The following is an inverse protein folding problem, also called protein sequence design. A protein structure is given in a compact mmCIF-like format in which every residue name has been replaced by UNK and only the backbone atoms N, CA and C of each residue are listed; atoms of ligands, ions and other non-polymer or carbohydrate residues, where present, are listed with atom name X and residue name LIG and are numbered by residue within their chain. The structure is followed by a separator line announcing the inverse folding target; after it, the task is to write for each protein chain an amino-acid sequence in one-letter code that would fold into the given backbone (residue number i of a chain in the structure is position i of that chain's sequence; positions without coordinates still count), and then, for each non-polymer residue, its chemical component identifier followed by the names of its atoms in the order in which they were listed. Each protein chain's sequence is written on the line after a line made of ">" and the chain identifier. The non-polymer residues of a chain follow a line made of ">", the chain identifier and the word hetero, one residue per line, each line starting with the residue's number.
data_IF_370956291076
#
_entry.id   IF_370956291076
#
_cell.length_a   1.000
_cell.length_b   1.000
_cell.length_c   1.000
_cell.angle_alpha   90.00
_cell.angle_beta   90.00
_cell.angle_gamma   90.00
#
_symmetry.space_group_name_H-M   'P 1'
#
loop_
_entity.id
_entity.type
_entity.pdbx_description
1 polymer ?
#
# COMPACT_ATOMS: atom_id res chain seq x y z
N UNK A 1 28.52 -10.11 -10.06
CA UNK A 1 27.36 -9.24 -11.01
C UNK A 1 28.32 -7.77 -11.22
N UNK A 2 27.90 -7.55 -12.63
CA UNK A 2 28.07 -6.11 -12.88
C UNK A 2 27.40 -5.16 -12.30
N UNK A 3 27.89 -3.75 -12.09
CA UNK A 3 27.36 -3.24 -11.49
C UNK A 3 26.30 -2.31 -12.17
N UNK A 4 25.61 -3.05 -12.99
CA UNK A 4 23.94 -2.35 -13.81
C UNK A 4 23.11 -2.06 -12.35
N UNK A 5 23.15 -0.77 -12.58
CA UNK A 5 22.13 0.54 -11.69
C UNK A 5 20.68 0.07 -12.09
N UNK A 6 19.98 -0.85 -10.82
CA UNK A 6 18.84 -1.17 -10.86
C UNK A 6 18.14 0.18 -10.48
N UNK A 7 17.89 0.47 -11.17
CA UNK A 7 16.97 1.58 -11.40
C UNK A 7 15.75 1.52 -10.55
N UNK A 8 15.24 1.46 -9.41
CA UNK A 8 13.87 0.87 -8.83
C UNK A 8 12.68 2.00 -9.43
N UNK A 9 11.37 1.65 -9.94
CA UNK A 9 10.58 1.87 -10.78
C UNK A 9 10.23 2.91 -10.23
N UNK A 10 10.65 3.18 -9.03
CA UNK A 10 9.83 4.54 -8.17
C UNK A 10 10.54 5.39 -8.53
N UNK A 11 12.04 5.30 -8.46
CA UNK A 11 12.57 6.40 -9.16
C UNK A 11 12.05 7.14 -10.19
N UNK A 12 11.35 7.06 -11.18
CA UNK A 12 11.02 6.99 -12.41
C UNK A 12 9.48 8.24 -11.91
N UNK A 13 8.91 7.35 -11.15
CA UNK A 13 7.34 7.81 -10.99
C UNK A 13 6.81 8.57 -9.39
N UNK A 14 7.84 8.51 -8.71
CA UNK A 14 7.66 9.38 -6.62
C UNK A 14 9.02 10.02 -6.76
N UNK A 15 8.51 11.15 -6.49
CA UNK A 15 9.48 12.32 -5.31
C UNK A 15 8.85 12.14 -4.20
N UNK A 16 9.78 11.76 -3.62
CA UNK A 16 9.44 11.39 -1.60
C UNK A 16 10.28 12.26 -0.89
N UNK A 17 9.49 12.35 0.24
CA UNK A 17 10.11 13.08 1.51
C UNK A 17 10.56 12.30 2.48
N UNK A 18 11.83 11.68 2.98
CA UNK A 18 11.73 11.06 4.10
C UNK A 18 12.92 11.22 4.90
N UNK A 19 12.09 10.95 6.24
CA UNK A 19 12.63 10.95 7.58
C UNK A 19 14.10 10.24 7.58
N UNK A 20 15.01 11.15 7.41
CA UNK A 20 16.00 10.13 8.13
C UNK A 20 16.98 10.46 9.49
N UNK A 21 16.06 11.30 10.18
CA UNK A 21 16.69 11.99 11.59
C UNK A 21 16.06 10.62 12.90
N UNK A 22 15.08 10.49 12.12
CA UNK A 22 13.89 9.33 13.15
C UNK A 22 13.96 7.77 12.77
N UNK A 23 13.43 7.43 13.53
CA UNK A 23 13.07 6.20 13.80
C UNK A 23 11.36 6.62 13.38
N UNK A 24 10.97 7.15 12.63
CA UNK A 24 9.48 7.33 12.71
C UNK A 24 9.12 8.18 11.14
N UNK A 25 8.09 8.03 10.32
CA UNK A 25 7.31 8.48 9.55
C UNK A 25 7.49 10.11 9.49
N UNK A 26 7.82 11.17 8.48
CA UNK A 26 7.83 12.71 8.36
C UNK A 26 6.29 13.16 8.30
N UNK A 27 5.16 12.32 8.65
CA UNK A 27 4.04 12.42 8.42
C UNK A 27 3.19 12.05 10.02
N UNK A 28 1.78 11.82 10.34
CA UNK A 28 1.10 11.38 11.12
C UNK A 28 -0.44 10.76 10.31
N UNK A 29 -0.74 9.66 11.01
CA UNK A 29 -2.04 9.84 10.53
C UNK A 29 -3.07 8.92 11.63
N UNK A 30 -3.88 9.55 11.41
CA UNK A 30 -5.65 8.79 12.78
C UNK A 30 -6.61 9.27 11.63
N UNK A 31 -7.36 7.94 12.18
CA UNK A 31 -8.78 8.40 11.42
C UNK A 31 -9.18 7.06 10.44
N UNK A 32 -10.49 7.20 9.73
CA UNK A 32 -10.61 6.32 8.63
C UNK A 32 -9.77 6.88 7.64
N UNK A 33 -9.39 5.93 6.82
CA UNK A 33 -9.09 5.89 5.30
C UNK A 33 -9.45 5.12 4.28
N UNK A 34 -10.69 5.85 3.34
CA UNK A 34 -11.37 4.80 2.44
C UNK A 34 -10.92 4.80 1.21
N UNK A 35 -10.73 3.51 0.43
CA UNK A 35 -9.68 3.20 -0.84
C UNK A 35 -10.42 2.17 -1.45
N UNK A 36 -9.90 2.46 -3.08
CA UNK A 36 -10.82 1.83 -4.13
C UNK A 36 -10.14 0.44 -4.87
N UNK A 37 -8.96 0.54 -4.57
CA UNK A 37 -7.98 -1.08 -4.29
C UNK A 37 -6.59 -0.55 -3.86
N UNK A 38 -6.15 -1.99 -4.17
CA UNK A 38 -4.85 -2.11 -3.79
C UNK A 38 -3.75 -2.72 -4.76
N UNK A 39 -2.66 -2.53 -4.55
CA UNK A 39 -1.34 -3.05 -5.67
C UNK A 39 -0.12 -3.69 -3.92
N UNK A 40 0.36 -4.53 -4.49
CA UNK A 40 1.50 -4.86 -3.58
C UNK A 40 2.67 -5.32 -4.19
N UNK A 41 4.28 -5.11 -3.45
CA UNK A 41 4.99 -5.36 -3.96
C UNK A 41 5.83 -6.47 -3.23
N UNK A 42 6.68 -7.41 -3.09
CA UNK A 42 7.76 -8.82 -2.85
C UNK A 42 9.07 -8.08 -3.23
N UNK A 43 9.56 -7.48 -2.67
CA UNK A 43 10.85 -7.83 -3.45
C UNK A 43 11.79 -9.34 -3.65
N UNK A 44 11.46 -10.49 -3.04
CA UNK A 44 11.77 -11.65 -3.50
C UNK A 44 11.33 -12.53 -3.87
N UNK A 45 11.37 -13.46 -4.39
CA UNK A 45 10.22 -14.31 -5.06
C UNK A 45 9.64 -15.51 -4.12
N UNK A 46 10.30 -15.67 -2.96
CA UNK A 46 10.06 -16.48 -2.03
C UNK A 46 8.77 -16.04 -1.46
N UNK A 47 8.65 -14.19 -1.09
CA UNK A 47 7.69 -13.95 -0.27
C UNK A 47 6.63 -13.62 -1.56
N UNK A 48 6.81 -13.57 -2.49
CA UNK A 48 6.01 -13.54 -3.61
C UNK A 48 4.84 -14.74 -3.98
N UNK A 49 5.63 -15.67 -3.85
CA UNK A 49 5.04 -17.17 -3.78
C UNK A 49 4.17 -16.93 -2.51
N UNK A 50 4.65 -16.92 -1.35
CA UNK A 50 3.95 -17.22 -0.40
C UNK A 50 2.67 -16.11 -0.42
N UNK A 51 2.57 -15.10 -0.75
CA UNK A 51 1.36 -14.26 -0.60
C UNK A 51 0.71 -13.92 -1.72
N UNK A 52 0.94 -14.39 -3.00
CA UNK A 52 0.53 -14.65 -4.36
C UNK A 52 -1.05 -14.65 -4.42
N UNK A 53 -1.50 -15.98 -3.78
CA UNK A 53 -2.68 -16.27 -3.94
C UNK A 53 -3.65 -14.81 -2.90
N UNK A 54 -3.02 -14.71 -1.87
CA UNK A 54 -3.92 -13.94 -0.65
C UNK A 54 -4.27 -12.50 -1.46
N UNK A 55 -2.69 -12.31 -2.60
CA UNK A 55 -3.31 -10.45 -2.52
C UNK A 55 -4.08 -10.73 -4.06
N UNK A 56 -4.27 -11.19 -4.77
CA UNK A 56 -5.13 -12.08 -5.92
C UNK A 56 -6.75 -11.45 -5.39
N UNK A 57 -6.61 -12.34 -4.41
CA UNK A 57 -8.30 -12.55 -3.78
C UNK A 57 -8.44 -10.91 -2.95
N UNK A 58 -7.64 -10.48 -2.42
CA UNK A 58 -7.72 -8.92 -1.61
C UNK A 58 -8.61 -7.92 -2.66
N UNK A 59 -7.52 -7.91 -4.14
CA UNK A 59 -7.40 -7.36 -4.98
C UNK A 59 -8.79 -7.71 -5.80
N UNK A 60 -9.15 -8.85 -6.06
CA UNK A 60 -10.67 -9.01 -6.45
C UNK A 60 -11.52 -8.63 -5.40
N UNK A 61 -11.23 -8.60 -4.32
CA UNK A 61 -12.21 -8.10 -2.96
C UNK A 61 -12.49 -6.84 -2.95
N UNK A 62 -11.63 -6.13 -3.53
CA UNK A 62 -11.57 -4.98 -3.29
C UNK A 62 -13.08 -3.82 -4.24
N UNK A 63 -13.00 -4.92 -5.41
CA UNK A 63 -14.08 -4.84 -6.26
C UNK A 63 -15.76 -4.98 -6.03
N UNK A 64 -15.80 -5.20 -4.74
CA UNK A 64 -17.07 -5.62 -3.91
C UNK A 64 -17.51 -3.94 -3.31
N UNK A 65 -16.25 -2.91 -3.15
CA UNK A 65 -16.17 -1.92 -2.35
C UNK A 65 -16.34 -2.06 -1.13
N UNK A 66 -17.05 -1.02 -0.02
CA UNK A 66 -16.90 -1.00 1.35
C UNK A 66 -15.33 -0.94 2.46
N UNK A 67 -13.91 -0.61 1.36
CA UNK A 67 -12.91 -0.93 1.88
C UNK A 67 -12.71 0.40 2.72
N UNK A 68 -11.55 -0.44 3.63
CA UNK A 68 -11.12 1.28 4.92
C UNK A 68 -10.03 0.49 5.62
N UNK A 69 -9.54 1.44 6.01
CA UNK A 69 -8.44 0.80 6.63
C UNK A 69 -8.59 1.68 8.48
N UNK A 70 -8.71 1.50 9.05
CA UNK A 70 -8.77 2.41 10.77
C UNK A 70 -7.69 2.98 11.36
N UNK A 71 -7.14 3.95 11.39
CA UNK A 71 -5.57 3.76 11.47
C UNK A 71 -5.57 4.73 13.19
N UNK A 72 -4.86 4.49 13.99
CA UNK A 72 -4.48 5.00 15.75
C UNK A 72 -3.22 5.15 15.37
N UNK A 73 -2.10 6.34 15.65
CA UNK A 73 -0.81 6.52 15.96
C UNK A 73 -0.27 5.78 14.97
N UNK A 74 -0.43 6.30 13.41
CA UNK A 74 0.05 5.96 12.20
C UNK A 74 -0.38 4.12 11.87
N UNK A 75 -0.81 3.10 13.01
CA UNK A 75 -0.66 2.11 12.75
C UNK A 75 -2.15 1.42 12.35
N UNK A 76 -2.36 0.70 11.76
CA UNK A 76 -3.51 0.21 11.18
C UNK A 76 -4.17 -0.71 12.33
N UNK A 77 -5.75 -0.01 12.52
CA UNK A 77 -6.27 -0.92 13.97
C UNK A 77 -7.02 -1.77 13.52
N UNK A 78 -7.78 -1.37 12.37
CA UNK A 78 -8.78 -2.00 11.87
C UNK A 78 -8.43 -2.36 9.54
N UNK A 79 -8.72 -3.19 9.05
CA UNK A 79 -8.43 -3.12 7.74
C UNK A 79 -9.53 -4.07 7.31
N UNK A 80 -10.26 -3.51 6.61
CA UNK A 80 -11.98 -3.72 5.48
C UNK A 80 -11.28 -4.13 4.30
N UNK A 81 -11.66 -5.28 3.59
CA UNK A 81 -11.38 -5.36 2.02
C UNK A 81 -13.07 -6.08 1.99
N UNK A 82 -13.34 -5.75 0.75
CA UNK A 82 -14.69 -6.30 0.07
C UNK A 82 -15.94 -5.92 0.97
N UNK A 83 -15.84 -4.95 2.14
CA UNK A 83 -16.69 -5.60 3.33
C UNK A 83 -16.38 -6.54 4.48
N UNK A 84 -15.21 -7.24 4.23
CA UNK A 84 -14.83 -8.13 5.45
C UNK A 84 -13.33 -7.63 5.77
N UNK A 85 -13.54 -7.89 7.39
CA UNK A 85 -12.67 -7.48 8.43
C UNK A 85 -11.87 -8.87 7.97
N UNK A 86 -10.27 -7.93 7.77
CA UNK A 86 -8.92 -8.77 7.27
C UNK A 86 -8.28 -8.55 8.34
N UNK A 87 -8.86 -7.99 9.35
CA UNK A 87 -7.81 -7.36 10.09
C UNK A 87 -6.69 -8.61 11.11
N UNK A 88 -7.34 -9.72 11.15
CA UNK A 88 -6.07 -10.54 11.76
C UNK A 88 -5.01 -11.15 11.24
N UNK A 89 -5.70 -11.34 9.77
CA UNK A 89 -4.57 -11.73 8.55
C UNK A 89 -3.90 -10.76 8.45
N UNK A 90 -4.00 -9.46 8.28
CA UNK A 90 -2.53 -9.05 8.10
C UNK A 90 -1.93 -8.79 9.63
N UNK A 91 -2.23 -8.55 10.65
CA UNK A 91 -1.86 -8.63 12.17
C UNK A 91 -0.47 -9.92 11.99
N UNK A 92 -1.57 -11.36 11.60
CA UNK A 92 -0.59 -12.37 11.66
C UNK A 92 0.62 -12.29 10.35
N UNK A 93 0.30 -11.57 9.26
CA UNK A 93 1.40 -11.76 8.28
C UNK A 93 2.54 -11.07 8.57
N UNK A 94 1.84 -9.56 10.10
CA UNK A 94 2.92 -8.58 9.49
C UNK A 94 3.74 -8.35 11.25
N UNK A 95 2.98 -9.55 11.96
CA UNK A 95 3.71 -9.93 13.24
C UNK A 95 5.30 -10.26 13.48
N UNK A 96 5.75 -9.70 14.44
CA UNK A 96 7.26 -9.27 14.41
C UNK A 96 8.04 -8.46 13.52
N UNK A 97 7.65 -8.15 12.59
CA UNK A 97 8.65 -7.62 11.25
C UNK A 97 8.46 -5.81 11.45
N UNK A 98 9.67 -5.46 11.20
CA UNK A 98 10.12 -3.88 11.48
C UNK A 98 8.58 -3.35 10.94
N UNK A 99 8.19 -2.49 11.63
CA UNK A 99 6.99 -1.13 10.85
C UNK A 99 5.57 -1.94 11.13
N UNK A 100 5.73 -3.11 11.14
CA UNK A 100 4.42 -3.86 11.60
C UNK A 100 3.19 -3.42 10.49
N UNK A 101 2.20 -3.17 11.37
CA UNK A 101 1.05 -2.43 10.27
C UNK A 101 1.00 -1.03 10.43
N UNK A 102 2.64 -0.14 10.83
CA UNK A 102 2.30 0.96 10.94
C UNK A 102 2.49 1.63 9.28
N UNK A 103 1.82 2.75 9.05
CA UNK A 103 1.85 3.37 7.99
C UNK A 103 3.04 4.12 7.78
N UNK A 104 3.76 3.41 6.37
CA UNK A 104 5.09 3.62 6.35
C UNK A 104 5.29 4.69 4.76
N UNK A 105 4.00 4.94 4.55
CA UNK A 105 4.01 5.57 3.39
C UNK A 105 2.86 6.68 3.00
N UNK A 106 2.52 7.45 2.89
CA UNK A 106 1.46 8.97 2.34
C UNK A 106 1.84 9.27 0.93
N UNK A 107 1.11 9.12 0.40
CA UNK A 107 1.46 9.86 -1.25
C UNK A 107 -0.07 10.55 -1.82
N UNK A 108 0.46 11.26 -2.83
CA UNK A 108 -0.61 12.16 -3.51
C UNK A 108 -0.35 11.80 -5.34
N UNK A 109 -1.15 10.97 -5.63
CA UNK A 109 -1.46 11.17 -7.41
C UNK A 109 -1.30 11.70 -7.86
N UNK A 110 -1.32 12.05 -9.40
CA UNK A 110 -1.11 13.38 -10.02
C UNK A 110 -1.69 12.96 -11.50
N UNK A 111 -1.68 11.48 -11.84
CA UNK A 111 -2.27 11.06 -13.19
C UNK A 111 -3.75 11.61 -12.97
N UNK A 112 -3.99 11.67 -14.52
CA UNK A 112 -5.24 11.83 -14.56
C UNK A 112 -5.26 10.70 -15.67
N UNK A 113 -6.11 9.28 -15.78
CA UNK A 113 -6.44 8.42 -16.49
C UNK A 113 -7.38 8.56 -17.27
N UNK A 114 -7.68 8.02 -18.84
CA UNK A 114 -9.12 8.36 -19.47
C UNK A 114 -9.86 7.58 -19.49
N UNK A 115 -9.54 6.01 -18.62
CA UNK A 115 -10.18 5.38 -18.05
C UNK A 115 -10.03 5.09 -16.62
N UNK A 116 -11.13 4.35 -15.82
CA UNK A 116 -10.58 3.96 -14.53
C UNK A 116 -9.87 2.66 -14.37
N UNK A 117 -9.04 2.82 -13.47
CA UNK A 117 -8.16 1.78 -13.18
C UNK A 117 -8.66 0.51 -13.00
N UNK A 118 -7.83 -0.32 -13.26
CA UNK A 118 -8.30 -1.70 -13.04
C UNK A 118 -7.61 -2.33 -11.99
N UNK A 119 -8.48 -2.91 -10.70
CA UNK A 119 -7.91 -2.87 -9.69
C UNK A 119 -7.66 -4.50 -9.60
N UNK A 120 -7.92 -5.10 -10.13
CA UNK A 120 -7.33 -6.74 -10.56
C UNK A 120 -6.41 -6.89 -11.37
N UNK A 121 -5.30 -6.11 -11.78
CA UNK A 121 -4.19 -5.94 -11.98
C UNK A 121 -2.82 -5.02 -10.83
N UNK A 122 -2.26 -5.87 -10.21
CA UNK A 122 -1.30 -5.50 -9.83
C UNK A 122 0.31 -4.96 -10.22
N UNK A 123 -0.13 -3.33 -10.75
CA UNK A 123 0.55 -2.22 -11.44
C UNK A 123 0.72 -1.57 -10.47
N UNK A 124 2.02 -1.20 -10.58
CA UNK A 124 3.29 0.46 -10.27
C UNK A 124 2.49 1.19 -10.71
N UNK A 125 1.98 1.59 -11.56
CA UNK A 125 1.62 2.69 -12.38
C UNK A 125 0.17 3.63 -11.51
N UNK A 126 -0.33 2.29 -10.87
CA UNK A 126 -1.88 2.75 -10.31
C UNK A 126 -1.58 3.31 -9.11
N UNK A 127 -0.49 3.73 -8.38
CA UNK A 127 -0.19 4.55 -7.68
C UNK A 127 -0.29 5.94 -8.05
N UNK A 128 -0.19 5.84 -9.43
CA UNK A 128 0.03 7.43 -9.54
C UNK A 128 -1.32 7.78 -9.81
N UNK A 129 -2.47 7.25 -10.24
CA UNK A 129 -3.23 7.92 -9.82
C UNK A 129 -4.38 9.10 -9.17
N UNK A 130 -4.57 10.29 -9.63
CA UNK A 130 -5.13 11.49 -8.65
C UNK A 130 -6.07 10.62 -7.77
N UNK A 131 -5.70 11.35 -6.30
CA UNK A 131 -6.01 11.36 -5.15
C UNK A 131 -4.81 11.17 -4.26
N UNK A 132 -4.66 9.94 -3.22
CA UNK A 132 -4.30 9.58 -2.44
C UNK A 132 -4.06 8.26 -2.53
N UNK A 133 -2.60 7.76 -1.68
CA UNK A 133 -2.69 6.30 -1.09
C UNK A 133 -2.06 6.37 0.30
N UNK A 134 -2.19 5.06 1.18
CA UNK A 134 -0.90 5.00 2.09
C UNK A 134 -0.59 3.90 2.15
N UNK A 135 0.76 3.61 1.95
CA UNK A 135 1.28 2.46 1.82
C UNK A 135 1.92 1.90 3.39
N UNK A 136 1.41 0.11 3.50
CA UNK A 136 2.09 -0.16 4.99
C UNK A 136 3.22 -1.36 4.25
N UNK A 137 4.11 -1.63 5.18
CA UNK A 137 5.03 -2.84 4.86
C UNK A 137 6.47 -2.11 4.37
N UNK A 138 7.68 -2.97 3.97
CA UNK A 138 8.91 -2.87 3.25
C UNK A 138 9.05 -3.23 2.21
N UNK A 139 8.29 -4.50 1.58
CA UNK A 139 8.41 -5.21 0.30
C UNK A 139 9.85 -6.46 1.00
N UNK A 140 10.22 -6.02 1.78
CA UNK A 140 11.68 -7.02 2.19
C UNK A 140 11.47 -8.25 2.63
N UNK A 141 11.22 -8.15 4.19
CA UNK A 141 10.54 -9.41 4.95
C UNK A 141 9.35 -9.36 5.21
N UNK A 142 8.68 -8.49 4.11
CA UNK A 142 6.94 -8.48 4.23
C UNK A 142 6.51 -7.99 3.26
N UNK A 143 5.68 -8.47 2.41
CA UNK A 143 4.98 -7.19 1.07
C UNK A 143 5.42 -6.14 1.81
N UNK A 144 5.49 -4.98 0.99
CA UNK A 144 4.70 -3.17 1.23
C UNK A 144 3.39 -3.16 0.13
N UNK A 145 2.34 -2.82 0.55
CA UNK A 145 0.99 -2.71 -0.16
C UNK A 145 0.34 -1.01 0.05
N UNK A 146 -0.18 -0.71 -1.02
CA UNK A 146 -0.41 0.59 -1.37
C UNK A 146 -2.18 0.39 -1.32
N UNK A 147 -2.48 1.29 -0.57
CA UNK A 147 -3.98 1.40 -0.65
C UNK A 147 -4.35 2.90 -1.32
N UNK A 148 -4.94 2.37 -2.31
CA UNK A 148 -4.78 3.58 -3.14
C UNK A 148 -6.54 4.19 -3.60
N UNK A 149 -6.98 5.61 -3.23
CA UNK A 149 -8.30 6.21 -3.01
C UNK A 149 -7.91 7.26 -4.05
N UNK A 150 -8.60 6.89 -5.07
CA UNK A 150 -8.80 7.77 -6.34
C UNK A 150 -9.69 9.02 -6.24
N UNK A 151 -10.48 8.90 -4.88
CA UNK A 151 -11.62 9.96 -5.19
C UNK A 151 -10.77 10.83 -3.58
N UNK A 152 -9.76 10.57 -2.89
CA UNK A 152 -9.45 11.67 -1.50
C UNK A 152 -9.05 12.70 -2.14
N UNK A 153 -9.58 13.83 -1.31
CA UNK A 153 -9.21 15.20 -1.31
C UNK A 153 -8.59 16.20 0.13
N UNK A 154 -7.68 16.71 -0.25
CA UNK A 154 -7.07 17.45 0.45
C UNK A 154 -8.07 18.76 1.05
N UNK A 155 -8.32 19.45 2.47
CA UNK A 155 -9.29 20.22 2.57
C UNK A 155 -8.42 21.27 3.41
#
# INVERSE_FOLDING_TARGET
>A
MLAGWLYSIAEFFEASIVNLNKDRPSFAVDGTFSFDGLIYLCNNATLKRKYYDFFNEMMLACSHGENRIDFSDNTAQTIVIGGSDVTREFREMFCGLERGLAATEFALGCADYDRPVDWGINSLLNEGVRGAHIGIGMGAEMPHIDFISTHAKLR
#
